data_IF_169333471542
#
_entry.id   IF_169333471542
#
_cell.length_a   1.000
_cell.length_b   1.000
_cell.length_c   1.000
_cell.angle_alpha   90.00
_cell.angle_beta   90.00
_cell.angle_gamma   90.00
#
_symmetry.space_group_name_H-M   'P 1'
#
loop_
_entity.id
_entity.type
_entity.pdbx_description
1 polymer ?
#
# COMPACT_ATOMS: atom_id res chain seq x y z
N UNK A 1 30.27 41.69 31.85
CA UNK A 1 28.74 41.15 32.33
C UNK A 1 27.63 40.84 31.25
N UNK A 2 27.69 40.67 29.75
CA UNK A 2 26.77 40.17 28.73
C UNK A 2 27.01 38.53 28.58
N UNK A 3 28.39 38.02 28.82
CA UNK A 3 28.30 36.73 28.35
C UNK A 3 27.88 35.84 29.09
N UNK A 4 27.63 36.13 30.53
CA UNK A 4 26.84 35.04 31.05
C UNK A 4 25.60 35.07 30.94
N UNK A 5 24.73 36.04 30.71
CA UNK A 5 23.32 36.11 30.57
C UNK A 5 23.07 35.17 29.34
N UNK A 6 23.72 35.57 27.98
CA UNK A 6 23.80 35.04 26.41
C UNK A 6 24.16 33.65 27.03
N UNK A 7 25.07 33.27 27.50
CA UNK A 7 25.28 31.82 27.74
C UNK A 7 24.49 31.09 28.47
N UNK A 8 23.67 31.73 29.32
CA UNK A 8 22.23 30.88 30.42
C UNK A 8 21.38 30.54 29.37
N UNK A 9 20.90 31.48 28.93
CA UNK A 9 19.75 31.80 27.66
C UNK A 9 20.27 31.14 26.52
N UNK A 10 21.18 31.06 26.13
CA UNK A 10 21.48 29.86 24.98
C UNK A 10 21.23 28.79 25.05
N UNK A 11 22.16 28.29 26.18
CA UNK A 11 22.39 26.71 27.00
C UNK A 11 20.79 25.82 27.15
N UNK A 12 19.54 26.79 27.55
CA UNK A 12 18.11 26.29 27.94
C UNK A 12 17.19 26.67 26.20
N UNK A 13 17.94 27.56 25.03
CA UNK A 13 17.04 27.64 23.71
C UNK A 13 17.44 26.45 23.19
N UNK A 14 19.16 26.25 22.89
CA UNK A 14 19.47 25.10 22.00
C UNK A 14 18.87 23.70 22.10
N UNK A 15 18.57 23.37 23.49
CA UNK A 15 17.72 22.05 23.67
C UNK A 15 16.55 22.58 22.48
N UNK A 16 15.81 23.19 23.15
CA UNK A 16 14.56 23.26 22.68
C UNK A 16 14.47 23.54 21.09
N UNK A 17 15.46 24.24 20.58
CA UNK A 17 15.46 24.19 18.92
C UNK A 17 15.71 22.95 18.26
N UNK A 18 16.72 22.31 19.19
CA UNK A 18 16.78 20.80 18.35
C UNK A 18 15.57 20.05 18.49
N UNK A 19 15.45 19.83 19.50
CA UNK A 19 13.91 18.86 20.00
C UNK A 19 12.99 19.37 18.96
N UNK A 20 12.28 19.99 19.17
CA UNK A 20 11.08 21.14 18.61
C UNK A 20 11.27 20.15 17.06
N UNK A 21 12.29 20.18 16.15
CA UNK A 21 12.47 19.96 14.72
C UNK A 21 12.84 18.51 14.63
N UNK A 22 13.43 17.91 15.52
CA UNK A 22 13.03 15.99 16.15
C UNK A 22 12.18 15.74 16.14
N UNK A 23 11.26 15.92 17.01
CA UNK A 23 9.78 15.56 17.79
C UNK A 23 8.86 15.70 16.29
N UNK A 24 9.01 16.65 15.81
CA UNK A 24 8.43 17.62 14.56
C UNK A 24 9.00 16.23 12.83
N UNK A 25 9.97 16.01 13.18
CA UNK A 25 10.51 14.88 12.35
C UNK A 25 9.85 13.43 12.41
N UNK A 26 9.68 13.07 13.78
CA UNK A 26 9.49 11.92 14.29
C UNK A 26 8.25 11.77 13.86
N UNK A 27 7.10 12.38 14.11
CA UNK A 27 5.41 13.03 14.00
C UNK A 27 5.06 12.74 12.65
N UNK A 28 5.99 13.32 11.76
CA UNK A 28 5.90 13.19 10.51
C UNK A 28 6.14 11.99 9.83
N UNK A 29 7.05 11.65 10.40
CA UNK A 29 7.69 10.15 9.99
C UNK A 29 6.74 8.79 10.25
N UNK A 30 6.04 8.85 11.73
CA UNK A 30 4.89 7.99 12.12
C UNK A 30 3.41 8.64 11.40
N UNK A 31 3.17 9.31 10.93
CA UNK A 31 1.94 9.63 10.57
C UNK A 31 2.36 9.14 8.63
N UNK A 32 2.94 9.20 8.11
CA UNK A 32 3.40 8.46 6.97
C UNK A 32 3.01 6.61 6.58
N UNK A 33 3.53 6.35 7.75
CA UNK A 33 3.44 4.61 7.73
C UNK A 33 2.20 3.70 7.96
N UNK A 34 1.30 4.94 8.71
CA UNK A 34 0.15 4.05 9.18
C UNK A 34 -0.97 4.49 8.74
N UNK A 35 -1.49 5.99 8.51
CA UNK A 35 -2.80 6.56 7.83
C UNK A 35 -3.20 6.69 6.95
N UNK A 36 -2.08 6.70 5.56
CA UNK A 36 -2.19 6.64 4.16
C UNK A 36 -2.87 5.54 3.87
N UNK A 37 -1.70 4.64 4.57
CA UNK A 37 -1.98 2.59 3.68
C UNK A 37 -3.04 2.58 4.52
N UNK A 38 -3.77 2.65 5.60
CA UNK A 38 -5.08 2.10 5.86
C UNK A 38 -6.08 2.84 5.00
N UNK A 39 -6.38 3.81 4.34
CA UNK A 39 -7.28 4.52 3.59
C UNK A 39 -6.77 3.96 2.09
N UNK A 40 -5.96 3.93 1.72
CA UNK A 40 -5.44 3.04 0.09
C UNK A 40 -5.94 1.63 0.66
N UNK A 41 -6.10 1.07 1.17
CA UNK A 41 -5.92 -0.66 1.26
C UNK A 41 -7.73 -0.67 1.82
N UNK A 42 -8.33 0.55 2.21
CA UNK A 42 -10.17 0.36 1.95
C UNK A 42 -10.64 1.17 1.21
N UNK A 43 -10.05 1.67 0.53
CA UNK A 43 -10.25 2.02 -1.13
C UNK A 43 -10.38 1.13 -1.95
N UNK A 44 -9.05 -0.12 -2.06
CA UNK A 44 -9.14 -0.75 -2.78
C UNK A 44 -9.85 -2.21 -2.79
N UNK A 45 -10.06 -2.13 -1.13
CA UNK A 45 -11.16 -3.41 -0.93
C UNK A 45 -12.46 -2.97 -1.23
N UNK A 46 -12.45 -2.08 -1.36
CA UNK A 46 -14.37 -1.62 -1.64
C UNK A 46 -14.22 -1.46 -3.08
N UNK A 47 -13.26 -1.46 -4.06
CA UNK A 47 -13.13 -1.33 -5.22
C UNK A 47 -12.76 -2.76 -5.93
N UNK A 48 -12.13 -3.73 -5.29
CA UNK A 48 -12.55 -5.21 -5.22
C UNK A 48 -13.60 -5.66 -5.50
N UNK A 49 -14.15 -5.63 -3.83
CA UNK A 49 -15.50 -5.97 -3.27
C UNK A 49 -16.25 -5.48 -4.76
N UNK A 50 -16.58 -4.49 -5.12
CA UNK A 50 -17.43 -3.77 -6.75
C UNK A 50 -17.12 -4.35 -7.62
N UNK A 51 -15.50 -4.93 -8.13
CA UNK A 51 -15.70 -6.00 -9.03
C UNK A 51 -16.31 -7.07 -8.94
N UNK A 52 -16.18 -7.77 -7.84
CA UNK A 52 -16.68 -8.86 -7.14
C UNK A 52 -17.96 -9.37 -7.19
N UNK A 53 -18.37 -8.14 -6.50
CA UNK A 53 -19.94 -8.10 -6.87
C UNK A 53 -20.77 -7.94 -7.91
N UNK A 54 -20.04 -7.53 -9.58
CA UNK A 54 -20.38 -7.06 -10.62
C UNK A 54 -20.23 -8.35 -11.44
N UNK A 55 -18.98 -9.06 -10.92
CA UNK A 55 -18.57 -10.39 -12.11
C UNK A 55 -19.66 -11.37 -11.56
N UNK A 56 -20.09 -10.92 -10.16
CA UNK A 56 -21.05 -12.15 -9.40
C UNK A 56 -22.42 -11.90 -10.16
N UNK A 57 -22.85 -10.96 -11.18
CA UNK A 57 -23.78 -10.73 -12.31
C UNK A 57 -23.59 -11.70 -13.28
N UNK A 58 -22.58 -12.40 -13.80
CA UNK A 58 -22.15 -13.03 -15.19
C UNK A 58 -21.02 -14.71 -14.09
N UNK A 59 -22.13 -15.30 -13.51
CA UNK A 59 -21.27 -16.46 -12.84
C UNK A 59 -20.40 -17.03 -13.99
N UNK A 60 -20.17 -17.31 -15.23
CA UNK A 60 -19.16 -17.79 -16.76
C UNK A 60 -18.25 -17.11 -16.21
N UNK A 61 -17.52 -15.82 -15.62
CA UNK A 61 -16.59 -15.17 -14.96
C UNK A 61 -15.98 -16.34 -13.97
N UNK A 62 -16.35 -16.71 -13.55
CA UNK A 62 -15.15 -17.86 -12.35
C UNK A 62 -15.09 -19.43 -12.95
N UNK A 63 -15.91 -19.72 -13.89
CA UNK A 63 -15.65 -21.13 -14.42
C UNK A 63 -14.77 -21.01 -16.21
N UNK A 64 -15.02 -19.98 -16.70
CA UNK A 64 -14.24 -19.59 -17.74
C UNK A 64 -13.66 -18.55 -18.07
N UNK A 65 -12.09 -19.16 -18.57
CA UNK A 65 -10.93 -18.01 -18.54
C UNK A 65 -11.38 -17.51 -19.50
N UNK A 66 -12.08 -17.29 -20.68
CA UNK A 66 -12.14 -16.27 -22.01
C UNK A 66 -13.58 -15.67 -21.39
N UNK A 67 -14.35 -15.74 -20.55
CA UNK A 67 -15.22 -15.04 -20.16
C UNK A 67 -14.38 -14.46 -18.93
N UNK A 68 -13.35 -14.46 -18.07
CA UNK A 68 -12.55 -14.34 -17.06
C UNK A 68 -11.88 -13.08 -17.83
N UNK A 69 -10.84 -13.28 -18.93
CA UNK A 69 -10.64 -12.45 -19.56
C UNK A 69 -10.66 -11.36 -20.25
N UNK A 70 -12.32 -11.62 -20.63
CA UNK A 70 -12.99 -10.70 -21.61
C UNK A 70 -13.68 -9.45 -20.62
N UNK A 71 -14.08 -10.24 -19.13
CA UNK A 71 -14.16 -9.06 -18.52
C UNK A 71 -12.58 -8.08 -17.82
N UNK A 72 -12.12 -8.81 -17.26
CA UNK A 72 -10.98 -8.21 -16.97
C UNK A 72 -10.41 -7.30 -18.09
N UNK A 73 -10.56 -6.75 -19.55
CA UNK A 73 -9.88 -6.72 -20.81
C UNK A 73 -11.20 -5.14 -20.38
N UNK A 74 -12.15 -5.40 -19.94
CA UNK A 74 -13.26 -4.13 -19.60
C UNK A 74 -12.94 -3.44 -18.60
N UNK A 75 -12.38 -3.80 -18.06
CA UNK A 75 -12.29 -3.20 -16.40
C UNK A 75 -10.75 -2.56 -16.05
N UNK A 76 -9.96 -3.10 -16.97
CA UNK A 76 -8.71 -2.45 -16.47
C UNK A 76 -8.35 -1.69 -17.77
N UNK A 77 -9.22 -0.99 -18.35
CA UNK A 77 -8.92 0.18 -19.23
C UNK A 77 -9.01 1.07 -18.45
N UNK A 78 -7.73 1.67 -18.36
CA UNK A 78 -7.53 2.89 -17.77
C UNK A 78 -7.02 3.57 -16.24
N UNK A 79 -7.08 2.35 -15.71
CA UNK A 79 -6.38 1.78 -14.06
C UNK A 79 -5.31 1.29 -13.85
N UNK A 80 -4.32 1.96 -13.10
CA UNK A 80 -2.95 1.31 -12.48
C UNK A 80 -2.63 0.60 -12.13
N UNK A 81 -3.80 -0.45 -11.91
CA UNK A 81 -4.32 -1.73 -10.42
C UNK A 81 -3.54 -3.08 -11.32
N UNK A 82 -2.68 -3.36 -10.84
CA UNK A 82 -3.38 -5.14 -11.05
C UNK A 82 -4.10 -5.82 -10.72
N UNK A 83 -5.30 -6.43 -11.79
CA UNK A 83 -6.19 -7.27 -10.87
C UNK A 83 -5.99 -8.06 -11.44
N UNK A 84 -6.62 -9.27 -10.43
CA UNK A 84 -6.84 -11.21 -11.12
C UNK A 84 -7.34 -11.83 -10.00
N UNK A 85 -8.11 -12.32 -10.91
CA UNK A 85 -9.10 -13.38 -11.32
C UNK A 85 -9.20 -14.49 -11.03
N UNK A 86 -9.02 -15.30 -9.45
CA UNK A 86 -9.06 -16.43 -9.53
C UNK A 86 -10.70 -17.35 -9.25
N UNK A 87 -10.20 -18.77 -9.26
CA UNK A 87 -11.14 -19.94 -9.36
C UNK A 87 -11.62 -20.24 -7.17
N UNK A 88 -12.45 -20.59 -7.27
CA UNK A 88 -12.55 -20.72 -5.60
C UNK A 88 -11.66 -21.30 -5.13
N UNK A 89 -10.63 -21.95 -5.78
CA UNK A 89 -9.54 -22.72 -5.38
C UNK A 89 -8.51 -22.55 -5.31
N UNK A 90 -7.99 -21.31 -5.83
CA UNK A 90 -6.64 -20.62 -6.23
C UNK A 90 -6.30 -20.52 -7.55
N UNK A 91 -6.63 -21.10 -8.67
CA UNK A 91 -6.04 -20.80 -9.58
C UNK A 91 -6.82 -19.45 -10.77
N UNK A 92 -5.49 -19.20 -11.46
CA UNK A 92 -5.20 -17.74 -11.80
C UNK A 92 -6.47 -18.06 -13.42
N UNK A 93 -7.44 -17.32 -12.93
CA UNK A 93 -8.27 -17.50 -14.33
C UNK A 93 -7.78 -16.24 -15.28
N UNK A 94 -7.56 -15.39 -15.12
CA UNK A 94 -7.56 -14.12 -15.77
C UNK A 94 -6.14 -12.83 -14.93
N UNK A 95 -5.37 -12.12 -15.07
CA UNK A 95 -4.75 -11.09 -14.99
C UNK A 95 -4.21 -9.99 -15.73
N UNK A 96 -4.57 -8.80 -15.08
CA UNK A 96 -4.32 -7.63 -16.01
C UNK A 96 -2.39 -7.21 -16.15
N UNK A 97 -1.52 -8.27 -15.02
CA UNK A 97 -0.11 -7.73 -14.99
C UNK A 97 0.19 -8.93 -16.11
N UNK A 98 1.01 -8.45 -17.03
CA UNK A 98 1.45 -9.12 -17.44
C UNK A 98 2.71 -10.27 -17.02
N UNK A 99 3.44 -10.14 -15.79
CA UNK A 99 4.39 -11.01 -15.25
C UNK A 99 3.88 -12.30 -14.71
N UNK A 100 2.38 -12.22 -14.46
CA UNK A 100 1.48 -13.23 -13.93
C UNK A 100 0.55 -13.79 -15.60
N UNK A 101 0.89 -13.54 -16.92
CA UNK A 101 0.47 -14.22 -17.74
C UNK A 101 0.83 -15.61 -17.94
N UNK A 102 2.07 -15.93 -17.86
CA UNK A 102 2.23 -17.67 -17.71
C UNK A 102 1.99 -17.91 -16.70
N UNK A 103 1.28 -17.82 -15.54
CA UNK A 103 0.62 -18.66 -14.76
C UNK A 103 -1.15 -18.73 -14.53
N UNK A 104 -1.16 -18.10 -15.78
CA UNK A 104 -2.92 -18.24 -16.11
C UNK A 104 -3.24 -19.73 -16.13
N UNK A 105 -4.21 -19.94 -15.35
CA UNK A 105 -4.62 -21.92 -15.19
C UNK A 105 -3.92 -22.25 -14.26
N UNK A 106 -2.59 -22.37 -13.28
CA UNK A 106 -1.86 -22.63 -12.32
C UNK A 106 -2.62 -21.96 -10.80
N UNK A 107 -2.19 -22.56 -9.96
CA UNK A 107 -2.77 -22.18 -8.50
C UNK A 107 -1.27 -21.16 -8.05
N UNK A 108 -2.31 -19.89 -7.56
CA UNK A 108 -0.98 -19.23 -7.02
C UNK A 108 -0.87 -19.44 -5.37
N UNK A 109 0.74 -19.65 -5.21
CA UNK A 109 0.69 -19.86 -3.80
C UNK A 109 1.11 -18.60 -3.32
N UNK A 110 1.40 -17.46 -3.90
CA UNK A 110 1.08 -16.23 -3.73
C UNK A 110 0.22 -15.59 -3.26
N UNK A 111 -0.39 -16.23 -2.93
CA UNK A 111 -2.20 -15.25 -2.19
C UNK A 111 -2.29 -15.30 -0.54
N UNK A 112 -1.36 -14.32 -0.10
CA UNK A 112 -1.82 -14.55 1.37
C UNK A 112 -2.80 -14.84 1.90
N UNK A 113 -3.40 -15.52 2.81
CA UNK A 113 -4.56 -15.85 3.32
C UNK A 113 -5.85 -16.82 2.75
N UNK A 114 -5.47 -17.35 1.54
CA UNK A 114 -6.16 -17.92 0.75
C UNK A 114 -7.30 -18.72 1.57
N UNK A 115 -7.15 -19.45 2.87
CA UNK A 115 -7.61 -19.79 4.02
C UNK A 115 -8.45 -19.36 4.57
N UNK A 116 -8.67 -17.52 4.44
CA UNK A 116 -9.52 -16.69 5.21
C UNK A 116 -10.43 -16.28 4.29
N UNK A 117 -9.94 -16.69 3.15
CA UNK A 117 -10.50 -15.92 1.87
C UNK A 117 -12.02 -17.01 1.64
N UNK A 118 -11.18 -18.52 2.08
CA UNK A 118 -12.66 -19.77 1.49
C UNK A 118 -13.17 -19.01 3.21
N UNK A 119 -12.89 -19.01 3.98
CA UNK A 119 -14.07 -18.62 4.64
C UNK A 119 -15.06 -17.07 4.42
N UNK A 120 -14.95 -16.96 3.52
CA UNK A 120 -16.07 -15.90 3.19
C UNK A 120 -15.09 -14.52 3.42
N UNK A 121 -13.93 -14.08 4.45
CA UNK A 121 -13.43 -13.03 4.97
C UNK A 121 -12.45 -12.44 3.82
N UNK A 122 -12.56 -10.66 3.60
CA UNK A 122 -11.63 -10.55 3.24
C UNK A 122 -10.12 -10.39 3.83
N UNK A 123 -9.05 -10.93 2.90
CA UNK A 123 -7.72 -10.46 3.11
C UNK A 123 -6.96 -9.19 3.13
N UNK A 124 -6.20 -8.60 3.35
CA UNK A 124 -5.55 -7.35 3.33
C UNK A 124 -4.00 -7.47 3.59
N UNK A 125 -3.05 -7.62 2.52
CA UNK A 125 -1.70 -7.87 2.98
C UNK A 125 -0.99 -6.09 2.00
N UNK A 126 -0.29 -5.79 3.34
CA UNK A 126 0.51 -4.55 3.18
C UNK A 126 1.99 -5.08 3.69
N UNK A 127 2.66 -4.95 2.38
CA UNK A 127 4.13 -5.82 2.44
C UNK A 127 5.08 -5.35 1.46
N UNK A 128 5.88 -6.21 1.26
CA UNK A 128 6.96 -6.34 0.35
C UNK A 128 6.45 -7.08 -0.73
N UNK A 129 6.65 -7.35 -1.93
CA UNK A 129 6.29 -8.35 -3.13
C UNK A 129 7.68 -9.27 -3.13
N UNK A 130 8.10 -10.42 -3.01
CA UNK A 130 8.45 -11.39 -3.33
C UNK A 130 8.96 -10.74 -4.87
N UNK A 131 8.41 -10.77 -5.64
CA UNK A 131 8.61 -10.89 -6.54
C UNK A 131 8.74 -9.76 -7.30
N UNK A 132 8.54 -8.39 -7.17
CA UNK A 132 8.53 -7.42 -7.93
C UNK A 132 9.67 -6.59 -7.25
N UNK A 133 10.23 -7.04 -5.96
CA UNK A 133 10.86 -6.75 -4.87
C UNK A 133 10.36 -5.12 -4.38
N UNK A 134 8.90 -4.67 -4.64
CA UNK A 134 8.47 -3.31 -4.36
C UNK A 134 7.94 -3.55 -3.51
N UNK A 135 7.60 -2.05 -2.54
CA UNK A 135 6.35 -2.82 -1.76
C UNK A 135 5.14 -2.38 -2.27
N UNK A 136 4.08 -3.22 -2.04
CA UNK A 136 2.47 -2.96 -2.73
C UNK A 136 1.53 -3.18 -1.55
N UNK A 137 0.44 -2.72 -2.22
CA UNK A 137 -0.59 -2.50 -1.40
C UNK A 137 -1.67 -4.28 -1.99
N UNK A 138 -2.13 -5.08 -1.31
CA UNK A 138 -2.32 -6.08 -2.04
C UNK A 138 -3.52 -6.90 -1.00
N UNK A 139 -4.89 -6.32 -1.82
CA UNK A 139 -6.48 -6.83 -1.43
C UNK A 139 -6.98 -7.65 -2.46
N UNK A 140 -7.24 -8.67 -1.33
CA UNK A 140 -7.82 -10.22 -2.06
C UNK A 140 -9.48 -9.80 -1.43
N UNK A 141 -10.45 -10.04 -2.05
CA UNK A 141 -11.71 -9.84 -2.08
C UNK A 141 -12.56 -11.23 -2.25
N UNK A 142 -12.88 -12.48 -1.35
CA UNK A 142 -13.67 -13.10 -1.94
C UNK A 142 -15.60 -12.86 -2.44
N UNK A 143 -15.35 -13.21 -3.59
CA UNK A 143 -16.93 -13.38 -4.49
C UNK A 143 -18.18 -14.63 -4.18
N UNK A 144 -18.80 -14.22 -3.14
CA UNK A 144 -19.75 -15.11 -3.13
C UNK A 144 -21.16 -14.90 -3.55
N UNK A 145 -22.06 -16.08 -3.49
CA UNK A 145 -22.90 -16.40 -4.08
C UNK A 145 -24.02 -15.75 -2.70
N UNK A 146 -25.56 -15.83 -3.47
CA UNK A 146 -26.64 -15.64 -2.77
C UNK A 146 -26.73 -17.11 -1.68
N UNK A 147 -25.98 -17.85 -1.95
CA UNK A 147 -26.17 -19.27 -0.35
C UNK A 147 -24.55 -18.84 0.31
N UNK A 148 -24.34 -17.41 0.36
CA UNK A 148 -22.54 -17.31 1.28
C UNK A 148 -21.37 -18.18 1.16
N UNK A 149 -21.38 -18.61 -0.49
CA UNK A 149 -20.81 -20.12 -0.43
C UNK A 149 -19.51 -19.19 -1.80
N UNK A 150 -18.09 -19.18 -1.45
CA UNK A 150 -16.88 -18.65 -2.44
C UNK A 150 -17.35 -19.32 -3.55
N UNK A 151 -17.07 -18.38 -4.31
CA UNK A 151 -17.68 -18.59 -6.41
C UNK A 151 -16.10 -18.76 -6.82
N UNK A 152 -15.27 -17.20 -6.43
CA UNK A 152 -14.16 -16.95 -6.76
C UNK A 152 -13.16 -15.63 -5.78
N UNK A 153 -12.33 -15.54 -6.49
CA UNK A 153 -11.63 -14.33 -5.91
C UNK A 153 -11.02 -13.43 -6.54
N UNK A 154 -11.08 -12.08 -6.37
CA UNK A 154 -10.74 -10.75 -7.29
C UNK A 154 -9.84 -10.09 -6.02
N UNK A 155 -8.85 -10.72 -6.69
CA UNK A 155 -7.25 -9.94 -5.75
C UNK A 155 -7.04 -8.76 -6.75
N UNK A 156 -6.63 -7.28 -5.98
CA UNK A 156 -6.37 -6.09 -6.68
C UNK A 156 -4.91 -5.38 -5.76
N UNK A 157 -3.74 -5.32 -6.68
CA UNK A 157 -2.31 -5.29 -6.38
C UNK A 157 -2.18 -3.83 -6.90
N UNK A 158 -1.63 -2.86 -6.07
CA UNK A 158 -0.92 -1.73 -6.60
C UNK A 158 0.73 -1.64 -5.52
N UNK A 159 1.51 -0.79 -6.43
CA UNK A 159 2.63 -0.68 -6.32
C UNK A 159 2.58 0.66 -5.57
N UNK A 160 3.46 0.73 -4.41
CA UNK A 160 3.68 1.78 -3.78
C UNK A 160 4.96 2.91 -3.70
N UNK A 161 5.49 2.28 -5.11
CA UNK A 161 6.96 2.88 -5.24
C UNK A 161 6.79 4.09 -5.85
N UNK A 162 5.42 4.56 -6.74
CA UNK A 162 5.31 5.32 -7.22
C UNK A 162 4.74 6.97 -6.42
N UNK A 163 3.99 6.61 -4.97
CA UNK A 163 3.50 7.44 -4.06
C UNK A 163 4.76 8.04 -3.10
N UNK A 164 6.15 7.37 -3.38
CA UNK A 164 7.08 7.82 -2.11
C UNK A 164 8.00 8.17 -2.76
N UNK A 165 8.18 9.27 -4.12
CA UNK A 165 8.82 9.53 -4.43
C UNK A 165 9.19 11.71 -4.32
N UNK A 166 7.91 11.86 -3.80
CA UNK A 166 7.09 13.33 -3.47
C UNK A 166 7.31 13.38 -1.48
N UNK A 167 7.25 12.49 -0.91
CA UNK A 167 8.12 12.39 0.39
C UNK A 167 9.71 12.20 0.71
N UNK A 168 10.29 11.68 -0.23
CA UNK A 168 11.71 11.66 0.22
C UNK A 168 12.43 12.80 0.21
N UNK A 169 11.58 13.95 -1.43
CA UNK A 169 12.08 14.97 -1.13
C UNK A 169 11.67 15.76 0.09
N UNK A 170 10.96 15.43 0.67
CA UNK A 170 10.02 16.49 1.84
C UNK A 170 11.06 16.21 3.29
N UNK A 171 11.62 14.92 3.20
CA UNK A 171 12.37 14.30 4.35
C UNK A 171 14.22 15.26 4.10
N UNK A 172 14.61 14.93 2.95
CA UNK A 172 15.84 15.50 2.74
C UNK A 172 15.68 17.22 3.35
N UNK A 173 14.40 18.08 2.94
CA UNK A 173 14.70 18.97 3.34
C UNK A 173 14.26 19.35 4.85
N UNK A 174 13.79 18.73 5.50
CA UNK A 174 14.07 18.75 6.86
C UNK A 174 15.03 18.13 7.66
N UNK A 175 15.62 17.22 7.32
CA UNK A 175 17.26 16.34 7.05
C UNK A 175 18.36 17.54 6.91
N UNK A 176 17.95 18.59 6.03
CA UNK A 176 18.77 19.86 5.53
C UNK A 176 18.32 20.91 6.40
N UNK A 177 17.37 21.15 6.87
CA UNK A 177 16.72 22.16 8.10
C UNK A 177 17.09 21.89 9.39
N UNK A 178 17.74 20.56 9.68
CA UNK A 178 17.98 20.19 10.73
C UNK A 178 19.49 20.20 10.88
N UNK A 179 20.05 19.71 10.14
CA UNK A 179 21.90 20.05 9.85
C UNK A 179 22.23 21.28 9.78
N UNK A 180 21.45 22.33 9.48
CA UNK A 180 21.57 23.67 9.37
C UNK A 180 21.28 24.34 10.61
N UNK A 181 20.12 24.23 11.55
CA UNK A 181 20.19 24.51 13.08
C UNK A 181 20.98 23.83 13.81
N UNK A 182 21.68 22.66 13.57
CA UNK A 182 22.84 22.12 14.52
C UNK A 182 24.06 22.88 13.83
N UNK A 183 24.47 23.11 13.11
CA UNK A 183 25.04 23.85 12.56
C UNK A 183 25.80 25.43 13.08
N UNK A 184 24.35 25.64 13.30
CA UNK A 184 24.37 27.44 13.35
C UNK A 184 24.19 27.48 15.30
N UNK A 185 23.36 26.12 15.85
CA UNK A 185 23.90 25.90 17.14
C UNK A 185 25.28 26.44 17.26
N UNK A 186 25.72 25.01 16.90
CA UNK A 186 27.29 24.86 17.45
C UNK A 186 28.12 25.96 16.84
N UNK A 187 27.50 27.15 15.96
CA UNK A 187 28.55 27.97 15.44
C UNK A 187 28.17 29.55 17.03
N UNK A 188 27.05 29.37 17.65
CA UNK A 188 26.74 29.83 18.40
C UNK A 188 27.06 30.18 19.63
N UNK A 189 27.58 28.76 20.03
CA UNK A 189 28.25 27.94 21.13
C UNK A 189 29.46 27.97 21.26
N UNK A 190 30.30 28.21 20.57
CA UNK A 190 31.64 28.25 20.19
C UNK A 190 31.91 30.00 20.71
#
# INVERSE_FOLDING_TARGET
>A
MRSLRSWLIASHLIPLFVIIPVVGFIIISLLNSRLVLNQLSTELANQAALIAEVANTQPGVWQDREVADRYLLAISQGHHWDIMILDAEGHLLATSNPNYASEVGNYISDVPEITQLQSGQQAIFVGMSDRTQSRVADVAVPATNAQNQVVGIVRVTTELDTLNQNFVELQRVVIAIVAFALLVGLGIAL
#
